data_IF_132101179598
#
_entry.id   IF_132101179598
#
_cell.length_a   1.000
_cell.length_b   1.000
_cell.length_c   1.000
_cell.angle_alpha   90.00
_cell.angle_beta   90.00
_cell.angle_gamma   90.00
#
_symmetry.space_group_name_H-M   'P 1'
#
loop_
_entity.id
_entity.type
_entity.pdbx_description
1 polymer ?
#
# COMPACT_ATOMS: atom_id res chain seq x y z
N UNK A 1 -0.87 19.19 -4.63
CA UNK A 1 -1.31 17.63 -3.91
C UNK A 1 -0.77 16.57 -4.22
N UNK A 2 -0.45 15.71 -3.92
CA UNK A 2 0.39 14.10 -4.16
C UNK A 2 -1.28 13.44 -4.07
N UNK A 3 -1.56 12.99 -5.18
CA UNK A 3 -3.05 11.91 -5.48
C UNK A 3 -2.22 10.54 -4.79
N UNK A 4 -3.68 9.80 -3.96
CA UNK A 4 -3.16 8.71 -3.62
C UNK A 4 -2.91 7.68 -4.04
N UNK A 5 -3.07 7.46 -5.55
CA UNK A 5 -2.16 6.15 -6.28
C UNK A 5 -0.76 7.01 -6.36
N UNK A 6 -0.16 8.39 -6.46
CA UNK A 6 1.36 8.42 -6.23
C UNK A 6 1.53 8.16 -4.99
N UNK A 7 1.06 8.11 -3.98
CA UNK A 7 1.89 7.85 -2.53
C UNK A 7 1.58 5.97 -2.44
N UNK A 8 0.79 5.83 -3.28
CA UNK A 8 1.04 3.76 -3.06
C UNK A 8 2.01 3.37 -4.01
N UNK A 9 1.98 4.07 -4.66
CA UNK A 9 3.05 3.60 -6.29
C UNK A 9 4.51 3.89 -5.58
N UNK A 10 4.60 5.46 -4.62
CA UNK A 10 6.00 5.38 -4.04
C UNK A 10 6.53 4.46 -2.78
N UNK A 11 5.45 3.99 -2.12
CA UNK A 11 5.19 3.11 -0.63
C UNK A 11 5.55 1.55 -1.81
N UNK A 12 4.57 1.49 -2.66
CA UNK A 12 5.08 0.60 -3.30
C UNK A 12 6.72 0.06 -4.20
N UNK A 13 6.91 0.88 -4.76
CA UNK A 13 8.72 1.18 -5.09
C UNK A 13 9.54 1.20 -4.20
N UNK A 14 8.94 1.71 -2.90
CA UNK A 14 10.18 1.39 -1.59
C UNK A 14 9.93 -0.42 -1.07
N UNK A 15 9.23 -0.52 -0.90
CA UNK A 15 8.55 -2.00 -0.81
C UNK A 15 9.57 -3.00 -1.75
N UNK A 16 9.35 -2.66 -3.02
CA UNK A 16 10.51 -3.16 -4.23
C UNK A 16 11.89 -3.38 -4.06
N UNK A 17 11.94 -2.16 -3.74
CA UNK A 17 13.96 -1.95 -3.39
C UNK A 17 14.21 -2.06 -2.32
N UNK A 18 13.24 -2.15 -0.69
CA UNK A 18 14.02 -2.77 -0.09
C UNK A 18 13.82 -4.29 0.10
N UNK A 19 13.19 -5.09 -1.04
CA UNK A 19 12.61 -6.51 -1.24
C UNK A 19 14.35 -7.01 -1.42
N UNK A 20 14.77 -6.16 -2.90
CA UNK A 20 15.90 -6.33 -3.26
C UNK A 20 16.92 -6.30 -2.39
N UNK A 21 17.39 -5.25 -2.05
CA UNK A 21 18.41 -5.33 -1.24
C UNK A 21 18.49 -5.57 0.12
N UNK A 22 17.66 -6.21 0.33
CA UNK A 22 17.22 -7.30 1.38
C UNK A 22 17.33 -8.89 1.19
N UNK A 23 17.14 -8.92 -0.69
CA UNK A 23 17.13 -10.43 -0.73
C UNK A 23 16.46 -11.18 -0.25
N UNK A 24 15.13 -10.37 0.72
CA UNK A 24 14.03 -11.87 1.43
C UNK A 24 13.26 -10.90 1.73
N UNK A 25 11.95 -11.08 1.37
CA UNK A 25 10.51 -11.06 2.05
C UNK A 25 10.60 -10.86 3.26
N UNK A 26 11.62 -11.34 4.35
CA UNK A 26 10.92 -11.82 5.77
C UNK A 26 11.55 -10.93 6.56
N UNK A 27 12.55 -9.53 5.78
CA UNK A 27 12.82 -8.81 6.47
C UNK A 27 12.30 -7.74 7.42
N UNK A 28 12.61 -7.37 8.21
CA UNK A 28 11.52 -6.62 9.15
C UNK A 28 11.06 -5.35 8.47
N UNK A 29 12.01 -4.29 7.88
CA UNK A 29 11.39 -3.35 6.57
C UNK A 29 10.65 -3.86 5.35
N UNK A 30 10.89 -5.19 5.21
CA UNK A 30 10.00 -5.45 4.23
C UNK A 30 8.36 -5.80 4.23
N UNK A 31 8.94 -6.04 5.81
CA UNK A 31 7.38 -6.83 6.36
C UNK A 31 6.70 -5.49 6.59
N UNK A 32 7.46 -4.72 7.39
CA UNK A 32 6.54 -3.17 8.00
C UNK A 32 6.16 -2.39 6.62
N UNK A 33 6.80 -2.30 5.46
CA UNK A 33 6.74 -1.68 3.96
C UNK A 33 5.25 -2.43 3.75
N UNK A 34 4.88 -4.17 3.33
CA UNK A 34 4.00 -4.28 2.87
C UNK A 34 2.72 -4.51 3.95
N UNK A 35 2.72 -3.93 4.99
CA UNK A 35 1.95 -4.15 6.07
C UNK A 35 1.26 -2.58 5.82
N UNK A 36 2.09 -1.92 5.43
CA UNK A 36 1.47 -0.15 5.18
C UNK A 36 1.10 -0.35 3.94
N UNK A 37 1.62 -1.21 2.96
CA UNK A 37 0.70 -0.95 1.37
C UNK A 37 -0.39 -1.53 1.76
N UNK A 38 -0.40 -2.65 2.56
CA UNK A 38 -1.67 -3.98 2.90
C UNK A 38 -3.39 -2.91 3.43
N UNK A 39 -2.63 -2.32 4.20
CA UNK A 39 -3.58 -0.90 4.94
C UNK A 39 -4.20 -0.08 4.20
N UNK A 40 -3.36 0.71 3.49
CA UNK A 40 -3.63 1.74 2.46
C UNK A 40 -4.64 0.94 1.15
N UNK A 41 -4.47 0.21 1.33
CA UNK A 41 -4.99 -0.82 0.24
C UNK A 41 -6.31 -1.11 0.56
N UNK A 42 -6.29 -1.34 1.67
CA UNK A 42 -7.98 -1.78 2.33
C UNK A 42 -8.41 -0.63 2.58
N UNK A 43 -8.20 0.47 2.92
CA UNK A 43 -8.52 1.43 3.45
C UNK A 43 -9.34 2.67 2.20
N UNK A 44 -8.81 2.19 0.75
CA UNK A 44 -9.48 2.86 -0.29
C UNK A 44 -10.52 2.02 -1.28
N UNK A 45 -10.03 0.44 -0.31
CA UNK A 45 -11.17 -0.42 -0.53
C UNK A 45 -12.38 0.15 -0.59
N UNK A 46 -12.48 0.18 0.93
CA UNK A 46 -13.22 0.72 2.20
C UNK A 46 -13.99 1.75 1.45
N UNK A 47 -13.13 2.94 1.22
CA UNK A 47 -13.57 4.03 0.65
C UNK A 47 -14.73 3.96 -0.72
N UNK A 48 -14.30 3.18 -1.18
CA UNK A 48 -14.71 2.80 -2.88
C UNK A 48 -15.89 2.13 -2.74
N UNK A 49 -16.03 1.20 -1.59
CA UNK A 49 -17.25 0.29 -1.07
C UNK A 49 -18.29 1.00 -0.56
N UNK A 50 -17.55 2.28 0.62
CA UNK A 50 -19.05 2.68 1.02
C UNK A 50 -19.43 3.88 -0.09
N UNK A 51 -18.77 4.67 -0.69
CA UNK A 51 -19.48 5.22 -1.62
C UNK A 51 -20.71 4.45 -2.35
N UNK A 52 -20.01 3.29 -3.25
CA UNK A 52 -21.17 2.47 -3.65
C UNK A 52 -22.18 1.83 -2.86
N UNK A 53 -22.32 1.95 -1.97
CA UNK A 53 -23.50 1.03 -1.12
C UNK A 53 -23.95 2.65 -0.76
N UNK A 54 -23.97 3.64 -0.67
CA UNK A 54 -24.62 4.84 -0.39
C UNK A 54 -25.24 5.19 -1.38
N UNK A 55 -24.68 4.70 -2.64
CA UNK A 55 -25.45 5.07 -4.14
C UNK A 55 -26.04 4.05 -4.48
N UNK A 56 -26.71 2.97 -3.57
CA UNK A 56 -27.71 1.81 -3.67
C UNK A 56 -28.75 2.26 -2.57
#
# INVERSE_FOLDING_TARGET
>A
MENHNQRLERLRNKLIAAALDKETFLHPEVILLSQALDQMIVKEQREKYKRVASQR
#
